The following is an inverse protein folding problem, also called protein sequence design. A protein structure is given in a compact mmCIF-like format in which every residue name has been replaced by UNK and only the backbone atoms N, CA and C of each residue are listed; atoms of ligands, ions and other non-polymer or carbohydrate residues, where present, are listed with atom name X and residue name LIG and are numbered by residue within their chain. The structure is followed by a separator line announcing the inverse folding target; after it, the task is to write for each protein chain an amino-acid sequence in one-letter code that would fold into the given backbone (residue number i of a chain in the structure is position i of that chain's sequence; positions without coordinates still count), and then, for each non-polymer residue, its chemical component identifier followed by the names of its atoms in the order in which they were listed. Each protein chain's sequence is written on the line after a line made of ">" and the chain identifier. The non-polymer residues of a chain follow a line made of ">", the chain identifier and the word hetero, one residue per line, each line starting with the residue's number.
data_IF_087546436201
#
_entry.id   IF_087546436201
#
_cell.length_a   1.000
_cell.length_b   1.000
_cell.length_c   1.000
_cell.angle_alpha   90.00
_cell.angle_beta   90.00
_cell.angle_gamma   90.00
#
_symmetry.space_group_name_H-M   'P 1'
#
loop_
_entity.id
_entity.type
_entity.pdbx_description
1 polymer ?
#
# COMPACT_ATOMS: atom_id res chain seq x y z
N UNK A 1 23.20 1.79 -24.17
CA UNK A 1 21.67 1.56 -24.03
C UNK A 1 22.21 1.55 -22.72
N UNK A 2 21.03 2.83 -21.79
CA UNK A 2 21.87 2.91 -20.34
C UNK A 2 20.92 1.65 -19.71
N UNK A 3 21.45 1.44 -18.72
CA UNK A 3 20.50 0.71 -17.89
C UNK A 3 20.04 1.30 -16.61
N UNK A 4 18.53 1.45 -16.67
CA UNK A 4 18.07 1.98 -15.64
C UNK A 4 17.78 1.41 -14.47
N UNK A 5 18.66 1.83 -13.43
CA UNK A 5 18.88 1.41 -11.97
C UNK A 5 18.00 1.11 -10.93
N UNK A 6 16.66 1.29 -11.70
CA UNK A 6 15.40 1.63 -10.82
C UNK A 6 14.68 0.56 -10.06
N UNK A 7 15.29 -0.84 -10.19
CA UNK A 7 14.63 -2.17 -9.93
C UNK A 7 14.97 -2.88 -8.57
N UNK A 8 15.11 -2.89 -7.45
CA UNK A 8 15.81 -3.46 -6.95
C UNK A 8 15.40 -4.99 -7.14
N UNK A 9 16.51 -5.59 -6.63
CA UNK A 9 17.14 -6.88 -7.34
C UNK A 9 16.30 -8.25 -6.77
N UNK A 10 15.11 -7.64 -5.78
CA UNK A 10 14.80 -8.67 -4.91
C UNK A 10 12.95 -8.60 -5.36
N UNK A 11 13.42 -9.65 -6.56
CA UNK A 11 11.92 -10.26 -7.22
C UNK A 11 11.55 -11.35 -5.86
N UNK A 12 10.56 -10.78 -5.37
CA UNK A 12 10.33 -11.90 -3.76
C UNK A 12 8.87 -12.43 -3.91
N UNK A 13 9.41 -13.75 -5.01
CA UNK A 13 8.34 -14.54 -5.49
C UNK A 13 7.72 -15.19 -4.37
N UNK A 14 7.47 -14.40 -3.41
CA UNK A 14 6.41 -14.98 -2.41
C UNK A 14 4.79 -15.16 -2.83
N UNK A 15 4.32 -16.31 -2.69
CA UNK A 15 2.63 -16.44 -2.97
C UNK A 15 1.81 -15.69 -2.58
N UNK A 16 1.84 -14.43 -1.66
CA UNK A 16 1.06 -13.81 -0.85
C UNK A 16 1.09 -12.45 -1.55
N UNK A 17 -0.30 -12.09 -1.08
CA UNK A 17 -1.54 -11.74 -2.22
C UNK A 17 -1.29 -10.10 -2.06
N UNK A 18 -1.04 -9.69 -2.99
CA UNK A 18 -0.58 -7.98 -3.77
C UNK A 18 0.36 -7.42 -2.47
N UNK A 19 1.06 -6.82 -3.45
CA UNK A 19 2.53 -5.79 -3.02
C UNK A 19 2.04 -4.49 -3.06
N UNK A 20 1.51 -3.71 -2.19
CA UNK A 20 1.25 -2.61 -1.83
C UNK A 20 2.88 -1.50 -1.87
N UNK A 21 3.44 -0.42 -2.70
CA UNK A 21 4.47 0.04 -2.40
C UNK A 21 4.61 1.59 -1.97
N UNK A 22 4.84 1.89 -1.42
CA UNK A 22 4.69 3.47 -0.52
C UNK A 22 5.90 3.90 -0.80
N UNK A 23 6.68 5.25 -1.97
CA UNK A 23 7.74 5.90 -2.06
C UNK A 23 7.29 6.98 -1.51
N UNK A 24 8.45 7.33 -0.13
CA UNK A 24 8.95 8.43 0.79
C UNK A 24 9.67 9.22 0.30
N UNK A 25 9.72 10.48 -0.50
CA UNK A 25 10.27 11.51 -0.45
C UNK A 25 11.74 11.27 -0.21
N UNK A 26 12.80 10.67 -0.94
CA UNK A 26 13.72 10.65 -0.31
C UNK A 26 14.43 9.34 0.10
N UNK A 27 14.34 8.08 -0.47
CA UNK A 27 15.47 6.98 -0.99
C UNK A 27 15.04 5.74 0.25
N UNK A 28 13.40 5.29 0.83
CA UNK A 28 13.40 3.99 1.15
C UNK A 28 11.65 3.78 0.76
N UNK A 29 11.72 2.86 0.00
CA UNK A 29 10.81 2.27 -0.57
C UNK A 29 10.44 0.92 0.68
N UNK A 30 8.90 1.35 0.99
CA UNK A 30 8.44 0.43 1.97
C UNK A 30 7.08 -0.21 1.16
N UNK A 31 7.35 -1.89 1.45
CA UNK A 31 6.81 -2.88 0.97
C UNK A 31 5.12 -2.98 2.11
N UNK A 32 4.44 -3.19 1.78
CA UNK A 32 2.68 -3.80 2.54
C UNK A 32 2.43 -4.89 2.10
N UNK A 33 2.02 -5.84 2.41
CA UNK A 33 1.76 -6.94 2.60
C UNK A 33 0.55 -7.47 3.70
N UNK A 34 -0.53 -7.90 2.99
CA UNK A 34 -1.56 -8.71 3.88
C UNK A 34 -1.57 -10.58 3.59
N UNK A 35 -1.88 -11.15 4.94
CA UNK A 35 -1.99 -12.40 4.73
C UNK A 35 -3.25 -12.91 3.83
N UNK A 36 -3.72 -13.67 3.56
CA UNK A 36 -5.19 -14.53 2.90
C UNK A 36 -6.15 -13.79 4.12
N UNK A 37 -6.23 -14.32 4.78
CA UNK A 37 -7.45 -13.94 6.45
C UNK A 37 -7.15 -12.92 6.46
N UNK A 38 -6.39 -11.76 5.88
CA UNK A 38 -6.84 -10.35 6.04
C UNK A 38 -6.68 -9.89 7.65
N UNK A 39 -6.48 -10.35 8.31
CA UNK A 39 -6.51 -10.06 9.66
C UNK A 39 -5.11 -10.01 9.88
N UNK A 40 -3.69 -9.79 9.19
CA UNK A 40 -2.15 -9.28 9.62
C UNK A 40 -2.01 -9.04 8.82
N UNK A 41 -1.32 -7.19 8.79
CA UNK A 41 -0.79 -6.51 7.82
C UNK A 41 1.01 -6.60 8.25
N UNK A 42 1.75 -6.50 7.39
CA UNK A 42 3.09 -6.96 7.57
C UNK A 42 3.86 -5.52 6.56
N UNK A 43 4.58 -5.03 6.82
CA UNK A 43 5.44 -3.54 6.18
C UNK A 43 6.88 -4.12 6.68
N UNK A 44 7.45 -4.49 5.58
CA UNK A 44 8.98 -4.46 5.49
C UNK A 44 9.45 -3.12 4.70
N UNK A 45 10.71 -2.89 5.60
CA UNK A 45 11.84 -1.61 4.96
C UNK A 45 12.88 -1.99 5.26
N UNK A 46 13.72 -1.42 4.51
CA UNK A 46 14.73 -1.21 4.79
C UNK A 46 15.44 0.02 5.49
N UNK A 47 16.01 -0.18 6.54
CA UNK A 47 17.02 0.84 7.33
C UNK A 47 17.93 0.58 7.35
N UNK A 48 19.30 1.70 7.38
CA UNK A 48 20.34 2.03 7.05
C UNK A 48 21.26 0.74 7.89
N UNK A 49 21.10 -0.11 8.29
CA UNK A 49 21.65 -1.14 8.89
C UNK A 49 21.42 -2.59 8.09
N UNK A 50 19.90 -2.74 7.88
CA UNK A 50 19.19 -3.97 7.25
C UNK A 50 17.61 -3.69 7.37
N UNK A 51 17.14 -4.98 7.32
CA UNK A 51 15.77 -5.00 7.07
C UNK A 51 14.68 -5.22 8.41
N UNK A 52 13.79 -4.30 8.06
CA UNK A 52 12.98 -4.20 9.12
C UNK A 52 11.85 -4.97 8.95
N UNK A 53 11.40 -5.21 9.66
CA UNK A 53 10.00 -5.77 9.92
C UNK A 53 8.64 -5.28 10.81
N UNK A 54 7.65 -4.55 10.55
CA UNK A 54 6.55 -4.40 11.50
C UNK A 54 5.62 -5.06 10.93
N UNK A 55 4.39 -5.73 12.27
CA UNK A 55 3.92 -6.74 11.87
C UNK A 55 2.49 -5.83 13.12
N UNK A 56 1.11 -5.53 12.40
CA UNK A 56 0.15 -5.39 12.77
C UNK A 56 -1.09 -6.75 12.42
N UNK A 57 -1.13 -7.18 14.42
CA UNK A 57 -2.46 -8.35 13.89
C UNK A 57 -3.85 -7.65 14.46
N UNK A 58 -5.03 -7.82 14.11
CA UNK A 58 -6.46 -7.39 14.39
C UNK A 58 -7.09 -8.85 15.17
N UNK A 59 -7.95 -8.94 15.63
CA UNK A 59 -7.98 -9.99 16.92
C UNK A 59 -9.50 -10.21 16.13
N UNK A 60 -10.29 -9.37 15.99
CA UNK A 60 -11.63 -9.22 15.71
C UNK A 60 -12.01 -8.88 14.37
N UNK A 61 -11.20 -7.87 13.57
CA UNK A 61 -11.43 -7.39 12.54
C UNK A 61 -10.31 -7.32 11.22
N UNK A 62 -10.63 -7.24 10.29
CA UNK A 62 -9.98 -7.65 8.83
C UNK A 62 -9.29 -5.86 8.42
N UNK A 63 -8.34 -6.34 8.02
CA UNK A 63 -8.05 -5.02 6.97
C UNK A 63 -8.91 -5.13 5.54
N UNK A 64 -9.12 -3.94 5.01
CA UNK A 64 -9.72 -3.88 3.94
C UNK A 64 -8.58 -3.55 2.55
N UNK A 65 -8.63 -5.08 2.07
CA UNK A 65 -7.73 -5.05 1.25
C UNK A 65 -8.32 -5.16 -0.42
N UNK A 66 -7.34 -4.64 -1.13
CA UNK A 66 -7.60 -4.83 -2.52
C UNK A 66 -8.24 -5.92 -3.09
N UNK A 67 -8.88 -6.42 -3.98
CA UNK A 67 -9.36 -7.76 -4.16
C UNK A 67 -8.31 -8.08 -5.64
N UNK A 68 -7.89 -6.92 -6.23
CA UNK A 68 -7.01 -7.28 -7.92
C UNK A 68 -5.84 -8.00 -7.34
N UNK A 69 -5.67 -8.36 -8.56
CA UNK A 69 -4.59 -9.54 -8.78
C UNK A 69 -3.83 -10.17 -7.74
N UNK A 70 -3.21 -10.84 -7.33
CA UNK A 70 -1.84 -10.65 -6.30
C UNK A 70 -0.80 -10.45 -7.31
N UNK A 71 -0.83 -10.05 -8.67
CA UNK A 71 0.39 -9.61 -9.18
C UNK A 71 0.37 -8.29 -9.63
N UNK A 72 -0.79 -7.80 -8.95
CA UNK A 72 -0.48 -6.25 -9.40
C UNK A 72 0.02 -5.74 -8.50
N UNK A 73 1.19 -4.42 -8.24
CA UNK A 73 2.05 -3.95 -7.78
C UNK A 73 1.23 -2.53 -7.40
N UNK A 74 0.16 -1.99 -6.13
CA UNK A 74 -0.25 -0.86 -6.12
C UNK A 74 0.01 -0.07 -5.20
N UNK A 75 0.37 1.23 -5.81
CA UNK A 75 1.33 2.22 -5.01
C UNK A 75 0.07 3.03 -3.96
N UNK A 76 0.37 3.36 -2.86
CA UNK A 76 -0.08 4.13 -1.94
C UNK A 76 0.41 5.22 -1.63
N UNK A 77 -0.50 6.54 -0.82
CA UNK A 77 0.38 7.49 -0.27
C UNK A 77 0.55 7.28 1.41
N UNK A 78 0.96 7.80 1.56
CA UNK A 78 1.55 7.85 3.14
C UNK A 78 0.28 7.73 3.76
N UNK A 79 -0.99 9.02 3.60
CA UNK A 79 -2.16 8.93 4.30
C UNK A 79 -2.61 7.66 4.07
N UNK A 80 -2.86 7.45 2.55
CA UNK A 80 -3.74 6.05 2.29
C UNK A 80 -3.55 4.59 3.03
N UNK A 81 -1.92 4.43 3.57
CA UNK A 81 -1.13 3.73 4.24
C UNK A 81 -1.59 4.04 5.71
N UNK A 82 -2.02 5.39 6.42
CA UNK A 82 -2.71 5.51 7.28
C UNK A 82 -4.04 5.16 7.94
N UNK A 83 -4.96 5.46 6.74
CA UNK A 83 -6.32 4.76 6.50
C UNK A 83 -5.97 3.75 6.85
N UNK A 84 -5.67 3.19 5.95
CA UNK A 84 -5.60 1.41 5.68
C UNK A 84 -5.06 0.79 7.77
N UNK A 85 -4.43 1.33 7.92
CA UNK A 85 -3.77 0.73 9.46
C UNK A 85 -5.11 1.39 10.28
N UNK A 86 -5.91 2.24 10.08
CA UNK A 86 -6.94 2.46 11.15
C UNK A 86 -8.35 1.62 10.99
N UNK A 87 -8.40 1.35 9.36
CA UNK A 87 -9.27 0.48 9.25
C UNK A 87 -10.49 1.44 8.29
N UNK A 88 -10.31 2.23 7.29
CA UNK A 88 -11.11 2.71 6.63
C UNK A 88 -10.49 2.13 5.44
N UNK A 89 -11.44 2.02 3.99
CA UNK A 89 -11.97 1.79 2.72
C UNK A 89 -11.08 2.46 1.77
N UNK A 90 -10.05 2.75 1.90
CA UNK A 90 -9.41 3.41 0.82
C UNK A 90 -10.13 3.14 -0.82
N UNK A 91 -10.52 1.80 -0.99
CA UNK A 91 -10.96 1.86 -2.32
C UNK A 91 -12.43 2.02 -2.57
N UNK A 92 -12.70 2.38 -1.86
CA UNK A 92 -13.91 3.48 -2.28
C UNK A 92 -14.29 4.63 -1.40
N UNK A 93 -13.06 5.11 -1.37
CA UNK A 93 -13.07 6.39 -1.03
C UNK A 93 -13.68 7.09 -2.32
N UNK A 94 -14.55 7.82 -2.94
CA UNK A 94 -14.81 8.27 -4.04
C UNK A 94 -14.80 9.82 -3.66
N UNK A 95 -13.82 10.64 -4.28
CA UNK A 95 -14.22 12.32 -4.15
C UNK A 95 -15.62 12.54 -4.47
N UNK A 96 -16.13 13.34 -3.49
CA UNK A 96 -17.50 14.00 -4.22
C UNK A 96 -17.29 14.98 -6.13
N UNK A 97 -18.49 14.43 -6.86
CA UNK A 97 -18.40 14.92 -7.47
C UNK A 97 -18.59 16.82 -8.07
N UNK A 98 -17.36 17.41 -8.49
CA UNK A 98 -17.88 18.70 -8.89
C UNK A 98 -18.94 19.16 -9.07
N UNK A 99 -20.11 19.92 -8.40
CA UNK A 99 -20.63 20.86 -8.39
C UNK A 99 -20.79 21.83 -9.63
N UNK A 100 -20.83 21.50 -10.77
CA UNK A 100 -21.46 22.77 -11.22
C UNK A 100 -22.63 23.80 -11.18
N UNK A 101 -22.33 24.78 -10.58
CA UNK A 101 -23.69 25.90 -10.38
C UNK A 101 -23.54 26.80 -11.57
N UNK A 102 -24.25 26.79 -12.17
CA UNK A 102 -25.43 28.39 -13.11
C UNK A 102 -25.28 29.07 -12.30
N UNK A 103 -25.01 30.45 -12.27
CA UNK A 103 -25.14 31.45 -11.68
C UNK A 103 -26.57 31.61 -11.86
N UNK A 104 -27.14 31.69 -10.44
CA UNK A 104 -28.49 32.41 -10.59
C UNK A 104 -28.10 34.01 -10.73
N UNK A 105 -29.27 34.42 -11.89
CA UNK A 105 -29.17 35.99 -11.85
C UNK A 105 -29.51 36.89 -10.69
#
# INVERSE_FOLDING_TARGET
>A
KSLNPQTPPCVFESKLTTFLNLKIRGTSTIYVFSGKRRNLIKILYFDRSGFCLWQKRLERAKFVWPKKDPSEVIHISTEQLQWLLTGYDIWKMRAHAELKFEKVC
#
